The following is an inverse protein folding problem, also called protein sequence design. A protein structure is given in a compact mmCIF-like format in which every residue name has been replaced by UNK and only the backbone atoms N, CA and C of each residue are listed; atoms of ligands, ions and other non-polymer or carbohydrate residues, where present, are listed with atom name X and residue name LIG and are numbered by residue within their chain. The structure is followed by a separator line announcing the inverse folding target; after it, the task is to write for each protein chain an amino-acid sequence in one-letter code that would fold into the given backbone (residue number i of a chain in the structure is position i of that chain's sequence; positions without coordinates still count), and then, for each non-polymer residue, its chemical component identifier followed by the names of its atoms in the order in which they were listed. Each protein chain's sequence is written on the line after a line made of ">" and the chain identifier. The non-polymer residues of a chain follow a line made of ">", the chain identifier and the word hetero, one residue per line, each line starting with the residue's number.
data_IF_008503972277
#
_entry.id   IF_008503972277
#
_cell.length_a   1.000
_cell.length_b   1.000
_cell.length_c   1.000
_cell.angle_alpha   90.00
_cell.angle_beta   90.00
_cell.angle_gamma   90.00
#
_symmetry.space_group_name_H-M   'P 1'
#
loop_
_entity.id
_entity.type
_entity.pdbx_description
1 polymer ?
#
# COMPACT_ATOMS: atom_id res chain seq x y z
N UNK A 1 40.67 2.55 -26.58
CA UNK A 1 39.61 2.12 -28.09
C UNK A 1 40.19 0.87 -27.83
N UNK A 2 39.80 -0.33 -27.54
CA UNK A 2 40.15 -1.72 -27.93
C UNK A 2 38.86 -3.04 -27.86
N UNK A 3 38.60 -3.12 -29.57
CA UNK A 3 37.26 -3.77 -29.29
C UNK A 3 38.13 -4.93 -28.84
N UNK A 4 36.88 -5.89 -28.47
CA UNK A 4 37.49 -7.73 -28.63
C UNK A 4 35.67 -7.94 -28.31
N UNK A 5 35.29 -8.34 -29.68
CA UNK A 5 34.33 -9.05 -29.82
C UNK A 5 33.91 -10.42 -29.80
N UNK A 6 33.03 -11.02 -29.03
CA UNK A 6 32.93 -12.60 -28.87
C UNK A 6 31.77 -13.04 -29.07
N UNK A 7 31.44 -13.13 -29.98
CA UNK A 7 29.71 -13.97 -30.01
C UNK A 7 29.81 -15.12 -29.79
N UNK A 8 28.46 -15.28 -29.06
CA UNK A 8 27.88 -16.81 -29.04
C UNK A 8 26.21 -16.95 -30.07
N UNK A 9 26.31 -17.34 -30.64
CA UNK A 9 25.00 -17.71 -31.25
C UNK A 9 24.46 -18.84 -30.77
N UNK A 10 22.87 -18.51 -31.09
CA UNK A 10 21.40 -19.25 -30.73
C UNK A 10 21.49 -20.19 -31.63
N UNK A 11 21.28 -21.56 -30.80
CA UNK A 11 20.13 -22.84 -31.80
C UNK A 11 19.68 -23.36 -30.67
N UNK A 12 18.55 -23.44 -30.54
CA UNK A 12 17.38 -24.05 -30.60
C UNK A 12 17.28 -25.82 -30.77
N UNK A 13 16.52 -26.30 -29.95
CA UNK A 13 15.68 -27.21 -30.18
C UNK A 13 14.46 -27.62 -29.45
N UNK A 14 13.74 -28.40 -29.89
CA UNK A 14 12.33 -28.60 -29.73
C UNK A 14 11.93 -29.64 -28.83
N UNK A 15 10.93 -29.47 -27.68
CA UNK A 15 9.84 -30.51 -28.31
C UNK A 15 9.21 -30.71 -26.68
N UNK A 16 7.80 -30.72 -26.58
CA UNK A 16 6.84 -31.13 -25.63
C UNK A 16 6.98 -31.84 -24.70
N UNK A 17 5.95 -31.41 -23.63
CA UNK A 17 5.37 -32.36 -22.83
C UNK A 17 4.48 -31.72 -21.78
N UNK A 18 3.03 -31.72 -21.90
CA UNK A 18 2.08 -31.66 -21.13
C UNK A 18 2.02 -31.43 -19.62
N UNK A 19 1.10 -30.55 -18.74
CA UNK A 19 1.17 -29.89 -17.67
C UNK A 19 0.78 -31.09 -16.81
N UNK A 20 1.28 -30.76 -15.47
CA UNK A 20 1.05 -30.99 -14.07
C UNK A 20 1.55 -30.45 -12.96
N UNK A 21 0.63 -29.92 -12.28
CA UNK A 21 0.61 -28.85 -11.13
C UNK A 21 1.72 -29.56 -10.31
N UNK A 22 2.20 -28.53 -9.80
CA UNK A 22 2.38 -27.88 -8.15
C UNK A 22 3.50 -26.23 -8.42
N UNK A 23 3.11 -25.33 -7.89
CA UNK A 23 3.87 -24.06 -7.27
C UNK A 23 3.79 -23.96 -6.00
N UNK A 24 5.73 -24.47 -5.76
CA UNK A 24 6.56 -23.72 -4.61
C UNK A 24 7.68 -23.37 -5.21
N UNK A 25 7.10 -21.49 -5.24
CA UNK A 25 7.95 -20.12 -5.23
C UNK A 25 8.77 -20.02 -3.83
N UNK A 26 10.23 -20.19 -3.39
CA UNK A 26 10.96 -19.25 -2.86
C UNK A 26 11.38 -18.03 -3.69
N UNK A 27 11.28 -16.97 -3.01
CA UNK A 27 12.74 -16.20 -2.79
C UNK A 27 13.19 -15.36 -2.06
N UNK A 28 14.19 -15.35 -1.33
CA UNK A 28 14.95 -14.46 -0.27
C UNK A 28 15.65 -13.32 -1.31
N UNK A 29 15.55 -11.86 -0.61
CA UNK A 29 16.10 -10.86 -0.58
C UNK A 29 15.84 -9.94 0.24
N UNK A 30 16.84 -9.87 1.37
CA UNK A 30 16.77 -9.07 2.06
C UNK A 30 18.29 -7.93 1.98
N UNK A 31 17.96 -6.65 1.40
CA UNK A 31 18.87 -6.07 1.02
C UNK A 31 19.25 -4.54 2.48
N UNK A 32 20.11 -4.96 3.18
CA UNK A 32 21.13 -3.55 3.52
C UNK A 32 20.46 -2.16 4.17
N UNK A 33 20.82 -1.82 5.50
CA UNK A 33 20.71 -0.41 5.75
C UNK A 33 21.95 -0.19 6.53
N UNK A 34 22.40 0.62 6.19
CA UNK A 34 23.93 0.61 7.19
C UNK A 34 23.78 2.29 7.41
N UNK A 35 24.38 1.94 8.83
CA UNK A 35 24.35 3.37 9.71
C UNK A 35 25.20 2.66 10.55
N UNK A 36 26.44 3.72 10.68
CA UNK A 36 27.28 4.73 10.01
C UNK A 36 28.03 5.56 11.39
N UNK A 37 29.57 5.05 11.35
CA UNK A 37 30.24 5.92 12.10
C UNK A 37 30.82 5.68 13.78
N UNK A 38 31.76 6.02 14.16
CA UNK A 38 33.08 7.13 14.43
C UNK A 38 34.33 6.21 14.78
N UNK A 39 35.34 6.60 13.88
CA UNK A 39 36.83 6.36 14.23
C UNK A 39 37.15 7.02 15.09
N UNK A 40 38.31 6.22 15.93
CA UNK A 40 39.95 6.99 15.54
C UNK A 40 40.83 5.70 16.25
N UNK A 41 42.00 4.80 16.10
CA UNK A 41 42.70 5.38 15.77
C UNK A 41 44.16 4.90 17.05
N UNK A 42 44.66 4.09 17.14
CA UNK A 42 46.03 3.36 16.67
C UNK A 42 47.01 4.07 17.83
N UNK A 43 47.59 3.08 18.90
CA UNK A 43 48.89 2.82 18.43
C UNK A 43 49.43 1.41 18.66
N UNK A 44 50.46 1.06 18.22
CA UNK A 44 51.22 0.06 18.76
C UNK A 44 52.30 0.15 19.44
N UNK A 45 51.98 -0.93 20.51
CA UNK A 45 53.04 -1.36 21.27
C UNK A 45 53.32 -3.18 21.87
N UNK A 46 53.70 -3.94 21.11
CA UNK A 46 55.31 -4.52 21.25
C UNK A 46 55.43 -5.81 22.19
N UNK A 47 55.74 -6.49 21.05
CA UNK A 47 55.77 -8.28 21.89
C UNK A 47 56.92 -7.74 23.29
N UNK A 48 56.72 -8.36 24.24
CA UNK A 48 57.85 -9.73 24.85
C UNK A 48 57.12 -10.57 25.79
N UNK A 49 57.23 -11.95 25.12
CA UNK A 49 56.54 -13.25 25.77
C UNK A 49 57.86 -12.95 27.26
N UNK A 50 57.99 -13.12 28.35
CA UNK A 50 58.27 -13.93 29.39
C UNK A 50 57.30 -14.57 30.48
N UNK A 51 57.21 -16.18 30.19
CA UNK A 51 57.81 -17.03 31.43
C UNK A 51 57.08 -16.99 33.08
N UNK A 52 55.48 -17.36 33.31
CA UNK A 52 55.60 -17.93 34.35
C UNK A 52 54.65 -19.01 34.33
N UNK A 53 55.20 -20.29 34.74
CA UNK A 53 54.57 -21.48 35.22
C UNK A 53 53.79 -21.65 36.31
N UNK A 54 52.51 -22.13 36.13
CA UNK A 54 51.77 -21.78 38.11
C UNK A 54 50.62 -22.43 37.37
N UNK A 55 50.02 -24.17 37.86
CA UNK A 55 48.90 -24.51 37.99
C UNK A 55 48.07 -24.62 36.73
N UNK A 56 47.93 -25.84 36.79
CA UNK A 56 46.75 -27.06 36.35
C UNK A 56 46.19 -27.62 36.82
N UNK A 57 44.65 -27.22 37.07
CA UNK A 57 44.35 -27.85 37.76
C UNK A 57 42.42 -27.48 37.53
N UNK A 58 41.65 -28.50 36.73
CA UNK A 58 40.72 -29.41 36.89
C UNK A 58 39.86 -28.22 37.29
N UNK A 59 38.52 -27.18 37.05
CA UNK A 59 37.42 -27.81 36.32
C UNK A 59 37.10 -27.30 34.78
N UNK A 60 36.88 -28.22 34.13
CA UNK A 60 36.14 -27.34 32.96
C UNK A 60 34.73 -27.32 33.80
N UNK A 61 33.97 -26.11 33.69
CA UNK A 61 32.61 -26.09 33.88
C UNK A 61 32.33 -25.77 32.71
N UNK A 62 31.57 -27.21 32.22
CA UNK A 62 30.75 -27.31 31.11
C UNK A 62 29.08 -26.92 31.62
N UNK A 63 28.83 -25.66 31.36
CA UNK A 63 27.67 -25.21 31.41
C UNK A 63 26.74 -25.88 30.52
N UNK A 64 25.96 -26.47 30.87
CA UNK A 64 24.94 -27.47 30.19
C UNK A 64 24.03 -26.04 29.97
N UNK A 65 23.41 -25.47 29.01
CA UNK A 65 22.86 -23.94 29.08
C UNK A 65 21.19 -24.78 29.33
N UNK A 66 20.87 -25.11 30.61
CA UNK A 66 19.38 -24.87 31.41
C UNK A 66 18.84 -23.99 31.02
N UNK A 67 17.97 -23.75 30.35
CA UNK A 67 16.66 -23.07 30.78
C UNK A 67 15.76 -23.32 29.34
N UNK A 68 14.80 -24.51 29.06
CA UNK A 68 14.10 -23.72 28.01
C UNK A 68 13.16 -23.12 28.46
N UNK A 69 13.05 -21.71 28.38
CA UNK A 69 12.41 -20.51 28.90
C UNK A 69 12.13 -20.19 27.25
N UNK A 70 11.55 -20.47 26.41
CA UNK A 70 10.87 -19.81 25.35
C UNK A 70 10.34 -19.18 25.55
N UNK A 71 10.67 -17.04 25.04
CA UNK A 71 9.04 -16.37 25.64
C UNK A 71 8.18 -16.40 24.77
N UNK A 72 6.86 -16.46 25.43
CA UNK A 72 5.84 -15.97 24.57
C UNK A 72 5.79 -15.34 23.73
N UNK A 73 4.95 -15.40 22.69
CA UNK A 73 4.77 -14.27 21.92
C UNK A 73 4.14 -13.00 22.38
N UNK A 74 5.28 -11.98 21.91
CA UNK A 74 4.92 -10.30 22.55
C UNK A 74 4.13 -9.55 21.89
N UNK A 75 3.70 -10.27 21.04
CA UNK A 75 2.55 -9.61 19.87
C UNK A 75 1.55 -10.62 20.18
N UNK A 76 0.60 -9.16 20.89
CA UNK A 76 -0.32 -9.88 20.91
C UNK A 76 -1.52 -9.51 20.48
N UNK A 77 -0.98 -8.08 19.22
CA UNK A 77 -2.07 -7.95 18.32
C UNK A 77 -2.24 -8.32 17.17
N UNK A 78 -3.42 -7.86 16.48
CA UNK A 78 -3.39 -8.69 15.05
C UNK A 78 -4.59 -9.43 14.66
N UNK A 79 -5.58 -9.27 16.24
CA UNK A 79 -6.57 -10.12 16.00
C UNK A 79 -8.04 -9.02 15.80
N UNK A 80 -8.00 -7.97 14.90
CA UNK A 80 -8.87 -7.13 14.77
C UNK A 80 -9.72 -7.54 13.31
N UNK A 81 -11.20 -7.60 13.33
CA UNK A 81 -12.39 -8.48 12.43
C UNK A 81 -11.62 -7.32 11.21
N UNK A 82 -12.53 -7.69 10.08
CA UNK A 82 -12.70 -7.22 8.80
C UNK A 82 -14.03 -5.87 9.20
N UNK A 83 -13.49 -4.46 8.53
CA UNK A 83 -14.73 -3.58 8.62
C UNK A 83 -15.80 -3.23 8.08
N UNK A 84 -15.70 -4.76 6.85
CA UNK A 84 -16.70 -4.57 5.61
C UNK A 84 -16.47 -3.48 4.83
N UNK A 85 -15.24 -2.29 4.60
CA UNK A 85 -15.62 -1.57 3.72
C UNK A 85 -15.98 -1.67 1.77
N UNK A 86 -16.35 -0.44 1.47
CA UNK A 86 -16.15 -1.00 -0.21
C UNK A 86 -17.23 -0.37 -0.59
N UNK A 87 -17.42 -0.80 -2.36
CA UNK A 87 -19.04 -0.37 -2.36
C UNK A 87 -20.08 -1.49 -1.70
N UNK A 88 -21.27 -0.43 -2.33
CA UNK A 88 -22.34 -0.86 -1.92
C UNK A 88 -23.53 -0.87 -3.16
N UNK A 89 -22.86 -0.31 -3.85
CA UNK A 89 -24.06 0.41 -4.97
C UNK A 89 -22.60 -0.01 -6.12
N UNK A 90 -23.13 -0.40 -7.18
CA UNK A 90 -22.06 -0.71 -8.55
C UNK A 90 -22.79 0.55 -9.87
N UNK A 91 -21.72 0.69 -10.80
CA UNK A 91 -21.91 1.17 -11.75
C UNK A 91 -24.09 0.87 -12.44
N UNK A 92 -24.31 1.60 -12.89
CA UNK A 92 -26.13 1.25 -13.52
C UNK A 92 -26.86 0.87 -12.48
N UNK A 93 -26.51 1.00 -10.96
CA UNK A 93 -27.75 0.60 -10.31
C UNK A 93 -28.42 1.83 -9.45
N UNK A 94 -29.40 1.63 -9.37
CA UNK A 94 -30.50 2.47 -9.28
C UNK A 94 -30.65 3.42 -7.65
N UNK A 95 -30.28 4.05 -7.50
CA UNK A 95 -30.36 4.37 -5.75
C UNK A 95 -31.58 5.16 -5.50
N UNK A 96 -31.68 5.89 -4.31
CA UNK A 96 -32.65 6.40 -3.67
C UNK A 96 -31.67 7.79 -2.78
N UNK A 97 -32.54 8.71 -2.86
CA UNK A 97 -31.75 9.49 -1.82
C UNK A 97 -31.40 9.35 -0.21
N UNK A 98 -30.16 9.32 0.04
CA UNK A 98 -29.70 9.03 1.43
C UNK A 98 -29.06 7.72 1.54
N UNK A 99 -29.37 6.76 0.03
CA UNK A 99 -28.95 5.52 0.89
C UNK A 99 -26.85 5.56 0.46
N UNK A 100 -25.93 4.90 0.84
CA UNK A 100 -24.64 4.64 1.19
C UNK A 100 -23.96 4.02 -0.61
N UNK A 101 -23.57 4.79 -0.89
CA UNK A 101 -22.38 4.28 -2.21
C UNK A 101 -21.17 3.49 -1.97
N UNK A 102 -20.13 3.94 -1.19
CA UNK A 102 -19.19 3.45 -0.43
C UNK A 102 -18.77 4.06 0.49
N UNK A 103 -18.21 2.97 1.53
CA UNK A 103 -17.47 3.12 2.81
C UNK A 103 -15.60 3.41 2.47
N UNK A 104 -15.29 3.80 2.83
CA UNK A 104 -13.79 3.87 2.83
C UNK A 104 -13.23 4.64 4.01
N UNK A 105 -11.60 4.00 4.44
CA UNK A 105 -10.94 4.72 5.17
C UNK A 105 -10.32 5.69 4.53
N UNK A 106 -9.65 5.90 3.50
CA UNK A 106 -8.97 6.46 3.07
C UNK A 106 -9.94 7.05 1.45
N UNK A 107 -9.32 8.36 1.36
CA UNK A 107 -10.47 8.86 0.10
C UNK A 107 -9.58 7.91 -1.37
N UNK A 108 -10.76 7.07 -1.37
CA UNK A 108 -10.33 6.26 -2.90
C UNK A 108 -11.18 6.50 -3.92
N UNK A 109 -12.54 7.32 -3.46
CA UNK A 109 -13.63 7.44 -4.52
C UNK A 109 -13.84 9.11 -3.91
N UNK A 110 -13.67 10.26 -4.84
CA UNK A 110 -14.26 11.47 -4.86
C UNK A 110 -15.67 11.45 -4.89
N UNK A 111 -16.71 12.23 -3.99
CA UNK A 111 -17.75 12.73 -4.61
C UNK A 111 -18.01 13.40 -5.85
N UNK A 112 -18.68 13.58 -6.76
CA UNK A 112 -19.09 13.63 -8.03
C UNK A 112 -20.53 14.72 -7.77
N UNK A 113 -21.48 14.86 -8.72
CA UNK A 113 -22.55 15.50 -8.97
C UNK A 113 -23.47 14.57 -7.82
N UNK A 114 -24.62 15.05 -7.56
CA UNK A 114 -25.26 14.23 -6.40
C UNK A 114 -25.12 13.64 -5.54
N UNK A 115 -23.61 13.40 -4.95
CA UNK A 115 -23.10 12.52 -3.79
C UNK A 115 -22.37 13.62 -3.37
N UNK A 116 -23.38 13.43 -1.39
CA UNK A 116 -22.48 13.61 -0.32
C UNK A 116 -21.40 13.35 -0.05
N UNK A 117 -20.44 13.93 0.96
CA UNK A 117 -19.45 13.03 1.90
C UNK A 117 -19.74 12.95 3.39
N UNK A 118 -19.30 12.13 4.13
CA UNK A 118 -19.88 12.20 5.49
C UNK A 118 -18.20 12.26 6.18
N UNK A 119 -18.33 12.51 7.98
CA UNK A 119 -17.06 12.78 8.44
C UNK A 119 -15.94 11.52 8.20
N UNK A 120 -16.58 10.79 7.91
CA UNK A 120 -15.99 9.43 7.64
C UNK A 120 -15.47 8.84 6.67
N UNK A 121 -15.58 10.24 5.53
CA UNK A 121 -15.42 9.74 3.85
C UNK A 121 -16.23 8.82 3.22
N UNK A 122 -17.51 8.55 4.02
CA UNK A 122 -18.44 7.55 3.41
C UNK A 122 -19.42 8.13 2.32
N UNK A 123 -19.11 7.91 1.31
CA UNK A 123 -20.20 8.74 0.01
C UNK A 123 -22.21 7.99 -0.08
N UNK A 124 -22.49 8.93 -0.17
CA UNK A 124 -24.40 8.93 -0.05
C UNK A 124 -24.65 9.64 -1.07
N UNK A 125 -25.78 8.98 -1.89
CA UNK A 125 -26.81 9.79 -2.75
C UNK A 125 -27.68 11.09 -2.37
N UNK A 126 -27.49 12.00 -3.03
CA UNK A 126 -28.51 13.20 -2.39
C UNK A 126 -29.72 13.04 -3.49
N UNK A 127 -30.10 12.59 -4.42
CA UNK A 127 -31.19 12.48 -5.28
C UNK A 127 -31.70 10.81 -5.74
N UNK A 128 -32.49 10.72 -6.13
CA UNK A 128 -32.77 9.38 -7.03
C UNK A 128 -32.09 9.15 -8.08
N UNK A 129 -31.47 7.92 -8.75
CA UNK A 129 -31.08 8.30 -9.80
C UNK A 129 -30.15 7.08 -10.19
N UNK A 130 -29.29 6.90 -10.92
CA UNK A 130 -28.14 5.83 -11.62
C UNK A 130 -26.73 6.00 -11.40
N UNK A 131 -26.18 5.35 -10.45
CA UNK A 131 -24.79 5.35 -9.86
C UNK A 131 -23.74 5.43 -11.53
N UNK A 132 -23.17 6.34 -11.45
CA UNK A 132 -21.91 6.27 -12.67
C UNK A 132 -20.29 6.53 -11.98
N UNK A 133 -19.70 6.11 -12.86
CA UNK A 133 -18.07 6.47 -12.05
C UNK A 133 -17.34 6.83 -13.17
N UNK A 134 -16.78 7.92 -13.22
CA UNK A 134 -15.91 9.20 -13.99
C UNK A 134 -14.46 9.37 -13.47
N UNK A 135 -13.58 9.14 -14.45
CA UNK A 135 -12.22 9.75 -14.15
C UNK A 135 -12.18 11.10 -14.61
N UNK A 136 -12.39 12.49 -13.39
CA UNK A 136 -12.07 13.94 -13.58
C UNK A 136 -10.83 14.26 -13.09
N UNK A 137 -10.26 15.74 -13.70
CA UNK A 137 -9.04 16.57 -13.24
C UNK A 137 -9.58 16.36 -11.90
N UNK A 138 -8.65 16.67 -10.92
CA UNK A 138 -8.77 16.83 -9.64
C UNK A 138 -8.43 17.95 -9.07
N UNK A 139 -8.85 18.82 -8.60
CA UNK A 139 -8.62 20.33 -8.31
C UNK A 139 -8.93 20.19 -6.89
N UNK A 140 -8.19 20.39 -6.03
CA UNK A 140 -8.93 20.62 -4.63
C UNK A 140 -8.75 22.20 -4.09
N UNK A 141 -9.27 22.34 -3.31
CA UNK A 141 -9.82 23.83 -2.60
C UNK A 141 -7.94 24.32 -2.65
N UNK A 142 -7.80 25.64 -2.65
CA UNK A 142 -6.46 26.20 -2.53
C UNK A 142 -6.13 25.85 -0.92
N UNK A 143 -7.34 26.00 0.15
CA UNK A 143 -6.89 25.66 1.50
C UNK A 143 -6.65 24.65 2.25
N UNK A 144 -6.96 23.25 1.26
CA UNK A 144 -6.68 21.93 1.71
C UNK A 144 -5.05 21.79 1.64
N UNK A 145 -4.42 21.19 2.57
CA UNK A 145 -2.66 20.62 2.74
C UNK A 145 -2.61 19.86 0.97
N UNK A 146 -2.98 19.43 0.72
CA UNK A 146 -3.26 18.62 -0.12
C UNK A 146 -2.49 19.54 -1.88
N UNK A 147 -3.29 20.57 -2.14
CA UNK A 147 -2.96 21.43 -2.85
C UNK A 147 -1.57 21.91 -2.43
N UNK A 148 -1.39 22.38 -1.52
CA UNK A 148 -0.03 22.81 -1.49
C UNK A 148 0.74 21.86 -1.48
N UNK A 149 0.39 20.45 -0.78
CA UNK A 149 1.75 19.64 -0.92
C UNK A 149 2.34 18.93 -2.08
N UNK A 150 1.01 18.59 -2.57
CA UNK A 150 1.04 17.92 -4.33
C UNK A 150 1.39 18.51 -5.10
N UNK A 151 0.18 19.59 -5.30
CA UNK A 151 0.14 19.90 -6.52
C UNK A 151 1.40 21.09 -7.10
N UNK A 152 1.87 21.70 -6.18
CA UNK A 152 3.21 22.54 -5.99
C UNK A 152 4.33 21.89 -6.54
N UNK A 153 4.49 20.52 -5.88
CA UNK A 153 5.60 20.04 -6.30
C UNK A 153 5.90 18.84 -7.67
N UNK A 154 4.27 19.53 -8.42
CA UNK A 154 4.58 18.20 -9.52
C UNK A 154 5.44 19.07 -10.73
N UNK A 155 5.80 18.39 -12.00
CA UNK A 155 6.17 18.97 -13.20
C UNK A 155 5.29 19.66 -13.59
N UNK A 156 5.74 20.88 -13.90
CA UNK A 156 4.49 22.16 -15.28
C UNK A 156 3.59 20.89 -16.41
N UNK A 157 2.62 20.99 -16.70
CA UNK A 157 1.92 20.36 -17.31
C UNK A 157 1.12 18.84 -16.89
N UNK A 158 1.72 18.23 -15.47
CA UNK A 158 1.62 17.33 -15.47
C UNK A 158 -0.15 17.50 -14.52
N UNK A 159 -1.31 16.93 -14.71
CA UNK A 159 -2.52 16.72 -14.04
C UNK A 159 -2.93 15.85 -13.42
N UNK A 160 -3.36 15.86 -12.51
CA UNK A 160 -3.98 14.82 -11.31
C UNK A 160 -5.27 14.51 -12.04
N UNK A 161 -5.68 13.00 -12.15
CA UNK A 161 -7.14 12.49 -12.19
C UNK A 161 -7.41 11.44 -11.05
N UNK A 162 -8.53 11.46 -10.75
CA UNK A 162 -9.36 10.61 -9.88
C UNK A 162 -10.65 10.23 -10.55
N UNK A 163 -11.03 9.02 -9.49
CA UNK A 163 -12.47 8.86 -9.58
C UNK A 163 -13.31 9.05 -9.20
N UNK A 164 -14.12 10.22 -9.20
CA UNK A 164 -15.34 10.24 -8.53
C UNK A 164 -16.87 9.19 -8.92
N UNK A 165 -17.59 9.49 -7.91
CA UNK A 165 -18.66 8.95 -8.34
C UNK A 165 -19.88 9.89 -8.29
N UNK A 166 -20.93 9.75 -9.65
CA UNK A 166 -21.54 10.66 -9.86
C UNK A 166 -23.09 9.91 -9.94
N UNK A 167 -24.26 10.75 -9.14
CA UNK A 167 -25.66 9.44 -9.45
C UNK A 167 -26.49 10.94 -10.67
N UNK A 168 -26.93 9.75 -11.53
CA UNK A 168 -27.63 10.52 -12.53
C UNK A 168 -29.43 10.56 -12.44
N UNK A 169 -29.90 11.78 -11.95
CA UNK A 169 -31.28 11.97 -11.52
C UNK A 169 -32.42 11.52 -12.58
N UNK A 170 -33.41 10.86 -12.28
CA UNK A 170 -34.63 10.16 -12.94
C UNK A 170 -36.05 10.84 -12.98
N UNK A 171 -35.90 11.19 -11.40
CA UNK A 171 -37.34 11.97 -11.46
C UNK A 171 -36.69 14.11 -11.78
N UNK A 172 -38.24 13.60 -12.42
CA UNK A 172 -38.10 15.27 -13.13
C UNK A 172 -38.93 15.92 -11.43
N UNK A 173 -37.73 17.13 -11.23
CA UNK A 173 -38.96 17.79 -10.26
C UNK A 173 -39.59 18.93 -10.39
N UNK A 174 -40.67 18.71 -10.93
CA UNK A 174 -42.22 19.21 -10.95
C UNK A 174 -42.60 18.90 -12.33
N UNK A 175 -43.70 17.82 -12.61
CA UNK A 175 -44.67 18.53 -13.91
C UNK A 175 -46.12 19.45 -13.11
N UNK A 176 -46.02 20.51 -13.75
CA UNK A 176 -46.92 21.65 -13.53
C UNK A 176 -48.08 20.89 -14.15
N UNK A 177 -49.07 21.08 -13.90
CA UNK A 177 -50.42 20.53 -13.80
C UNK A 177 -51.35 21.73 -13.87
N UNK A 178 -51.96 21.83 -15.01
CA UNK A 178 -52.98 23.26 -15.22
C UNK A 178 -54.52 22.68 -13.78
N UNK A 179 -54.47 24.20 -12.73
CA UNK A 179 -55.31 23.00 -11.95
C UNK A 179 -56.68 23.93 -11.88
N UNK A 180 -56.79 24.70 -12.81
CA UNK A 180 -58.19 25.19 -13.08
C UNK A 180 -58.04 25.99 -14.76
N UNK A 181 -58.88 26.48 -15.04
CA UNK A 181 -59.21 27.30 -16.60
C UNK A 181 -60.07 28.05 -16.10
N UNK A 182 -59.75 29.43 -15.56
CA UNK A 182 -60.52 30.78 -15.20
C UNK A 182 -61.12 31.46 -16.22
#
# INVERSE_FOLDING_TARGET
>A
RANRICSLKILTYTSLLTVSSQFIDSPQFCFFKICGTRLNKCNVDRFHCLLIPGQLSLLDSVRFASKKAGGSSKNLGGKSPGKRYGFKKQDGNFVHAGNILATQRLMRYHPGAHVGMGTNKTLFALEDGYVRFTKEVYVPSPRSPEATQVITKLPRGAVLYKTFINVLPVKQEGKFKLVDMV
#
